data_IF_743406296720
#
_entry.id   IF_743406296720
#
_cell.length_a   1.000
_cell.length_b   1.000
_cell.length_c   1.000
_cell.angle_alpha   90.00
_cell.angle_beta   90.00
_cell.angle_gamma   90.00
#
_symmetry.space_group_name_H-M   'P 1'
#
loop_
_entity.id
_entity.type
_entity.pdbx_description
1 polymer ?
#
# COMPACT_ATOMS: atom_id res chain seq x y z
N UNK A 1 17.76 -12.07 21.92
CA UNK A 1 16.47 -13.00 21.74
C UNK A 1 16.46 -12.56 20.06
N UNK A 2 15.67 -13.82 19.61
CA UNK A 2 15.68 -14.41 18.25
C UNK A 2 14.67 -13.90 17.84
N UNK A 3 14.17 -12.90 17.54
CA UNK A 3 12.55 -12.51 16.99
C UNK A 3 11.77 -13.44 15.75
N UNK A 4 11.36 -14.14 15.79
CA UNK A 4 10.45 -15.41 15.15
C UNK A 4 9.53 -14.38 14.68
N UNK A 5 9.48 -14.23 13.74
CA UNK A 5 8.11 -13.43 12.89
C UNK A 5 7.42 -14.98 12.54
N UNK A 6 6.26 -15.16 13.40
CA UNK A 6 5.05 -16.20 12.97
C UNK A 6 4.53 -15.11 12.03
N UNK A 7 4.67 -16.36 10.68
CA UNK A 7 4.07 -16.01 9.46
C UNK A 7 3.00 -16.14 9.57
N UNK A 8 1.34 -15.93 9.31
CA UNK A 8 -0.26 -16.78 8.96
C UNK A 8 0.41 -17.96 8.61
N UNK A 9 -0.72 -19.03 8.99
CA UNK A 9 -0.38 -20.27 8.28
C UNK A 9 -0.73 -20.46 7.10
N UNK A 10 -1.22 -19.42 6.33
CA UNK A 10 -1.48 -19.43 4.71
C UNK A 10 -0.18 -19.33 3.74
N UNK A 11 0.86 -18.43 4.68
CA UNK A 11 2.07 -18.14 4.02
C UNK A 11 2.91 -19.42 4.11
N UNK A 12 2.72 -20.36 4.76
CA UNK A 12 3.69 -21.74 4.56
C UNK A 12 3.17 -22.32 3.56
N UNK A 13 2.12 -22.91 3.29
CA UNK A 13 1.79 -23.19 1.93
C UNK A 13 2.45 -22.53 0.80
N UNK A 14 3.60 -23.17 0.82
CA UNK A 14 4.44 -22.81 -0.40
C UNK A 14 3.59 -23.90 -1.38
N UNK A 15 3.22 -23.15 -2.94
CA UNK A 15 2.75 -23.91 -3.83
C UNK A 15 3.55 -24.19 -4.39
N UNK A 16 4.20 -25.66 -5.06
CA UNK A 16 5.76 -26.00 -5.95
C UNK A 16 6.05 -24.20 -6.27
N UNK A 17 7.48 -24.33 -6.49
CA UNK A 17 8.08 -23.01 -6.87
C UNK A 17 7.70 -23.07 -8.55
N UNK A 18 6.75 -22.94 -9.03
CA UNK A 18 6.86 -22.25 -10.41
C UNK A 18 7.90 -20.93 -10.89
N UNK A 19 8.88 -21.45 -11.03
CA UNK A 19 10.20 -20.89 -11.57
C UNK A 19 9.89 -19.78 -12.42
N UNK A 20 9.08 -19.11 -12.30
CA UNK A 20 8.72 -17.77 -13.33
C UNK A 20 9.98 -17.83 -13.61
N UNK A 21 10.92 -17.74 -14.87
CA UNK A 21 12.00 -16.93 -15.31
C UNK A 21 11.05 -16.20 -16.57
N UNK A 22 11.55 -14.92 -15.82
CA UNK A 22 11.21 -13.78 -17.09
C UNK A 22 11.83 -13.33 -17.91
N UNK A 23 12.01 -13.42 -19.58
CA UNK A 23 13.05 -13.43 -20.19
C UNK A 23 13.62 -11.80 -20.51
N UNK A 24 14.27 -11.04 -20.12
CA UNK A 24 14.97 -9.73 -19.64
C UNK A 24 16.24 -9.31 -20.90
N UNK A 25 15.65 -10.57 -21.76
CA UNK A 25 16.72 -10.17 -23.20
C UNK A 25 16.43 -9.12 -24.31
N UNK A 26 15.11 -8.43 -24.07
CA UNK A 26 14.92 -7.44 -24.43
C UNK A 26 13.77 -6.92 -23.97
N UNK A 27 13.36 -5.33 -23.86
CA UNK A 27 12.09 -4.75 -23.76
C UNK A 27 10.79 -5.38 -23.81
N UNK A 28 10.88 -5.91 -25.17
CA UNK A 28 8.80 -5.99 -25.77
C UNK A 28 8.65 -7.71 -25.28
N UNK A 29 10.05 -8.33 -24.79
CA UNK A 29 9.86 -9.81 -24.08
C UNK A 29 9.71 -9.63 -22.68
N UNK A 30 10.41 -8.76 -22.14
CA UNK A 30 10.42 -8.12 -20.70
C UNK A 30 8.73 -7.63 -20.15
N UNK A 31 8.18 -7.13 -20.81
CA UNK A 31 6.46 -6.55 -21.00
C UNK A 31 5.82 -7.79 -21.09
N UNK A 32 6.03 -8.40 -22.63
CA UNK A 32 4.55 -9.54 -22.74
C UNK A 32 5.13 -10.58 -21.34
N UNK A 33 6.09 -11.69 -21.00
CA UNK A 33 6.20 -12.01 -19.60
C UNK A 33 5.39 -11.59 -18.39
N UNK A 34 5.61 -10.05 -18.08
CA UNK A 34 4.94 -9.76 -17.35
C UNK A 34 3.41 -9.46 -17.51
N UNK A 35 3.09 -9.31 -18.82
CA UNK A 35 1.55 -9.33 -18.66
C UNK A 35 1.02 -10.53 -18.26
N UNK A 36 1.77 -11.67 -18.93
CA UNK A 36 1.53 -12.91 -18.79
C UNK A 36 1.28 -13.69 -17.76
N UNK A 37 2.16 -13.40 -16.58
CA UNK A 37 2.42 -13.36 -15.27
C UNK A 37 0.89 -12.60 -14.24
N UNK A 38 0.91 -11.19 -14.79
CA UNK A 38 -0.40 -10.53 -13.82
C UNK A 38 -1.81 -11.45 -14.43
N UNK A 39 -1.82 -11.41 -15.22
CA UNK A 39 -2.83 -11.99 -16.14
C UNK A 39 -3.76 -13.27 -15.62
N UNK A 40 -2.39 -14.70 -15.33
CA UNK A 40 -2.65 -15.42 -15.12
C UNK A 40 -2.61 -15.67 -13.27
N UNK A 41 -2.59 -14.71 -12.42
CA UNK A 41 -2.71 -14.39 -11.19
C UNK A 41 -4.39 -14.37 -11.08
N UNK A 42 -4.03 -14.88 -9.33
CA UNK A 42 -6.09 -14.95 -8.78
C UNK A 42 -6.30 -14.08 -9.31
N UNK A 43 -7.54 -13.49 -9.26
CA UNK A 43 -8.78 -12.88 -9.12
C UNK A 43 -8.69 -12.06 -7.85
N UNK A 44 -8.61 -10.63 -7.86
CA UNK A 44 -8.91 -10.12 -6.24
C UNK A 44 -10.70 -10.04 -6.45
N UNK A 45 -11.18 -10.80 -5.60
CA UNK A 45 -12.76 -10.70 -5.36
C UNK A 45 -12.96 -9.96 -4.38
N UNK A 46 -12.07 -8.73 -3.52
CA UNK A 46 -12.46 -8.38 -2.08
C UNK A 46 -12.27 -6.91 -2.24
N UNK A 47 -12.45 -6.02 -1.67
CA UNK A 47 -12.29 -4.78 -2.02
C UNK A 47 -11.33 -4.43 -1.16
N UNK A 48 -10.18 -5.09 -0.24
CA UNK A 48 -9.32 -4.81 0.15
C UNK A 48 -8.49 -6.72 0.74
N UNK A 49 -7.36 -6.37 0.02
CA UNK A 49 -6.49 -8.25 0.76
C UNK A 49 -5.47 -7.43 1.19
N UNK A 50 -4.55 -8.43 2.14
CA UNK A 50 -3.56 -8.61 2.76
C UNK A 50 -2.44 -8.82 2.00
N UNK A 51 -2.15 -8.45 1.31
CA UNK A 51 -0.90 -8.76 0.45
C UNK A 51 0.57 -9.09 1.05
N UNK A 52 0.37 -7.85 2.34
CA UNK A 52 1.97 -8.96 2.96
C UNK A 52 1.64 -8.67 4.76
N UNK A 53 2.53 -8.93 5.70
CA UNK A 53 2.00 -8.28 6.94
C UNK A 53 1.54 -7.25 7.00
N UNK A 54 0.14 -6.81 7.67
CA UNK A 54 0.01 -5.29 7.64
C UNK A 54 0.17 -4.75 6.55
N UNK A 55 0.04 -4.92 5.14
CA UNK A 55 -0.33 -3.98 4.40
C UNK A 55 -1.00 -4.24 3.51
N UNK A 56 -2.29 -4.15 3.12
CA UNK A 56 -3.17 -3.93 2.35
C UNK A 56 -3.57 -3.44 0.77
N UNK A 57 -3.78 -3.83 -0.01
CA UNK A 57 -4.00 -3.60 -1.23
C UNK A 57 -5.29 -3.12 -1.19
N UNK A 58 -6.31 -2.21 -1.89
CA UNK A 58 -8.28 -1.69 -1.86
C UNK A 58 -7.97 -0.80 -2.33
N UNK A 59 -9.23 -0.96 -3.16
CA UNK A 59 -10.19 0.29 -3.88
C UNK A 59 -10.42 1.27 -2.77
N UNK A 60 -11.44 2.26 -3.63
CA UNK A 60 -11.78 3.52 -3.21
C UNK A 60 -13.13 2.38 -1.88
N UNK A 61 -13.56 1.88 -2.09
CA UNK A 61 -14.55 1.23 -1.24
C UNK A 61 -14.15 1.05 -0.06
N UNK A 62 -13.21 0.12 0.51
CA UNK A 62 -12.71 -0.17 1.40
C UNK A 62 -11.79 0.92 2.49
N UNK A 63 -11.47 2.26 1.10
CA UNK A 63 -10.64 3.13 1.90
C UNK A 63 -11.69 4.57 2.83
N UNK A 64 -12.60 4.23 2.12
CA UNK A 64 -14.03 4.91 2.79
C UNK A 64 -14.63 4.82 3.31
N UNK A 65 -14.78 2.80 4.24
CA UNK A 65 -15.47 2.28 4.61
C UNK A 65 -14.59 2.31 6.35
N UNK A 66 -14.98 3.30 6.79
CA UNK A 66 -14.58 4.01 8.59
C UNK A 66 -14.49 2.78 9.71
N UNK A 67 -15.24 2.27 9.27
CA UNK A 67 -15.98 0.62 10.10
C UNK A 67 -15.16 -0.56 10.08
N UNK A 68 -14.83 -0.37 9.03
CA UNK A 68 -13.74 -1.89 8.19
C UNK A 68 -12.20 -1.11 8.65
N UNK A 69 -11.68 -0.05 8.39
CA UNK A 69 -10.25 0.48 8.58
C UNK A 69 -10.46 0.86 10.60
N UNK A 70 -11.36 1.01 11.20
CA UNK A 70 -11.30 0.57 12.30
C UNK A 70 -11.03 -1.07 12.88
N UNK A 71 -12.12 -1.02 12.21
CA UNK A 71 -11.94 -3.14 12.76
C UNK A 71 -10.68 -3.68 12.24
N UNK A 72 -9.83 -3.46 11.15
CA UNK A 72 -8.70 -3.77 11.20
C UNK A 72 -7.45 -3.03 11.53
N UNK A 73 -7.84 -1.94 12.13
CA UNK A 73 -7.02 -1.05 13.25
C UNK A 73 -5.82 -0.48 12.16
N UNK A 74 -6.40 -0.22 10.94
CA UNK A 74 -5.46 1.00 9.82
C UNK A 74 -4.64 1.96 10.93
N UNK A 75 -3.64 2.16 11.00
CA UNK A 75 -2.89 3.42 11.12
C UNK A 75 -2.16 4.28 9.88
N UNK A 76 -2.43 4.01 8.69
CA UNK A 76 -1.66 4.37 7.67
C UNK A 76 -2.35 4.53 6.44
N UNK A 77 -3.03 5.48 5.48
CA UNK A 77 -3.56 4.76 4.38
C UNK A 77 -2.93 5.92 2.99
N UNK A 78 -2.03 5.11 2.22
CA UNK A 78 -1.37 5.83 0.89
C UNK A 78 -2.31 5.50 -0.16
N UNK A 79 -2.83 6.40 -0.75
CA UNK A 79 -4.05 7.10 -1.63
C UNK A 79 -2.96 7.10 -3.10
N UNK A 80 -2.98 6.42 -3.79
CA UNK A 80 -1.83 6.88 -5.10
C UNK A 80 -2.90 7.52 -6.30
N UNK A 81 -4.21 7.19 -5.88
CA UNK A 81 -4.88 8.56 -7.17
C UNK A 81 -5.68 9.18 -6.22
N UNK A 82 -4.55 10.20 -5.73
CA UNK A 82 -5.29 11.58 -4.68
C UNK A 82 -5.50 12.36 -5.55
N UNK A 83 -6.36 13.26 -5.24
CA UNK A 83 -6.52 14.40 -5.89
C UNK A 83 -7.69 15.39 -4.87
N UNK A 84 -6.88 16.90 -5.23
CA UNK A 84 -7.26 18.31 -4.16
C UNK A 84 -8.40 18.41 -4.24
N UNK A 85 -9.25 17.96 -5.52
CA UNK A 85 -10.51 18.09 -5.28
C UNK A 85 -11.68 17.06 -4.94
N UNK A 86 -11.17 16.02 -4.99
CA UNK A 86 -12.01 14.86 -3.81
C UNK A 86 -11.64 15.25 -2.43
N UNK A 87 -12.21 14.53 -1.66
CA UNK A 87 -12.65 14.76 0.00
C UNK A 87 -11.74 13.74 0.42
N UNK A 88 -9.98 13.40 -0.30
CA UNK A 88 -9.48 12.01 0.02
C UNK A 88 -9.12 12.05 1.83
N UNK A 89 -8.66 13.11 2.06
CA UNK A 89 -8.10 13.24 3.66
C UNK A 89 -8.99 13.64 4.57
N UNK A 90 -10.20 14.13 4.44
CA UNK A 90 -11.27 14.69 4.99
C UNK A 90 -12.02 13.47 5.83
N UNK A 91 -11.82 12.04 5.19
CA UNK A 91 -12.65 10.83 5.38
C UNK A 91 -11.84 10.52 6.33
N UNK A 92 -10.66 10.91 6.78
CA UNK A 92 -10.28 10.48 8.28
C UNK A 92 -9.97 11.36 9.06
N UNK A 93 -10.72 12.41 9.42
CA UNK A 93 -10.50 13.33 10.65
C UNK A 93 -11.19 13.00 11.42
N UNK A 94 -10.40 12.95 12.46
CA UNK A 94 -10.90 12.54 14.05
C UNK A 94 -10.16 10.93 14.06
N UNK A 95 -10.17 10.84 13.02
CA UNK A 95 -9.09 9.16 13.22
C UNK A 95 -7.95 9.33 13.47
N UNK A 96 -7.42 8.11 13.77
CA UNK A 96 -5.92 8.49 14.35
C UNK A 96 -5.09 7.69 13.14
N UNK A 97 -5.56 8.52 12.11
CA UNK A 97 -4.83 7.52 10.61
C UNK A 97 -4.21 8.88 10.36
N UNK A 98 -2.60 8.58 9.78
CA UNK A 98 -1.49 9.02 9.20
C UNK A 98 -2.36 9.26 7.35
N UNK A 99 -2.68 10.24 6.37
CA UNK A 99 -2.55 10.06 5.22
C UNK A 99 -1.63 10.75 4.36
N UNK A 100 -1.67 9.85 3.84
CA UNK A 100 -0.34 10.15 2.19
C UNK A 100 -1.09 9.94 0.93
N UNK A 101 -1.31 10.93 0.50
CA UNK A 101 -1.78 11.37 -1.05
C UNK A 101 -0.72 11.47 -2.28
N UNK A 102 -0.63 10.46 -3.28
CA UNK A 102 -0.06 10.89 -4.45
C UNK A 102 -0.92 11.16 -5.43
N UNK A 103 -0.77 12.37 -6.17
CA UNK A 103 -1.45 12.67 -7.20
C UNK A 103 -1.19 11.90 -8.92
N UNK A 104 -1.33 10.88 -8.79
CA UNK A 104 -1.23 10.24 -9.78
C UNK A 104 -2.32 9.67 -11.02
N UNK A 105 -1.89 9.78 -12.09
CA UNK A 105 -2.90 9.12 -12.93
C UNK A 105 -2.57 7.81 -13.67
N UNK A 106 -3.44 6.79 -13.57
CA UNK A 106 -3.60 5.73 -14.46
C UNK A 106 -2.88 5.37 -15.97
N UNK A 107 -2.04 6.00 -16.23
CA UNK A 107 -1.73 6.71 -17.71
C UNK A 107 -0.45 6.13 -17.93
N UNK A 108 -0.12 5.39 -19.25
CA UNK A 108 1.48 5.10 -19.22
C UNK A 108 2.51 6.33 -19.46
N UNK A 109 1.95 7.23 -19.76
CA UNK A 109 2.62 8.90 -19.54
C UNK A 109 2.94 9.37 -18.74
N UNK A 110 2.00 8.64 -17.43
CA UNK A 110 2.39 9.58 -15.69
C UNK A 110 3.80 8.65 -15.66
N UNK A 111 4.65 9.47 -15.03
CA UNK A 111 5.89 8.92 -14.08
C UNK A 111 5.90 8.62 -12.95
N UNK A 112 5.24 7.22 -12.22
CA UNK A 112 5.07 6.80 -11.24
C UNK A 112 6.14 6.72 -10.43
N UNK A 113 7.58 6.46 -11.30
CA UNK A 113 8.89 6.30 -10.86
C UNK A 113 9.05 7.33 -9.54
N UNK A 114 9.08 8.08 -9.91
CA UNK A 114 9.46 9.94 -8.76
C UNK A 114 8.55 9.51 -7.61
N UNK A 115 7.93 8.80 -7.11
CA UNK A 115 7.04 8.68 -6.34
C UNK A 115 7.73 7.14 -5.32
N UNK A 116 8.23 6.31 -6.14
CA UNK A 116 8.74 5.11 -5.84
C UNK A 116 9.16 4.89 -4.50
N UNK A 117 10.12 5.94 -3.87
CA UNK A 117 11.17 6.26 -2.70
C UNK A 117 10.46 6.61 -1.37
N UNK A 118 9.45 7.86 -1.97
CA UNK A 118 8.88 8.61 -0.67
C UNK A 118 7.48 7.68 -0.32
N UNK A 119 7.00 6.38 -1.48
CA UNK A 119 5.87 5.99 -0.82
C UNK A 119 6.48 4.38 -0.20
N UNK A 120 7.92 3.95 -0.79
CA UNK A 120 7.89 2.61 0.30
C UNK A 120 8.39 3.56 1.33
N UNK A 121 9.35 4.76 1.57
CA UNK A 121 9.63 5.19 3.00
C UNK A 121 8.41 5.17 4.06
N UNK A 122 7.13 5.75 3.50
CA UNK A 122 5.89 5.48 3.92
C UNK A 122 5.88 4.33 4.67
N UNK A 123 5.59 3.28 3.35
CA UNK A 123 5.15 2.02 3.88
C UNK A 123 5.65 1.63 5.22
N UNK A 124 7.14 1.85 5.00
CA UNK A 124 8.08 0.83 5.40
C UNK A 124 7.92 1.80 6.80
N UNK A 125 7.90 2.77 7.81
CA UNK A 125 7.86 3.41 8.74
C UNK A 125 6.48 2.93 9.18
N UNK A 126 5.41 2.67 8.52
CA UNK A 126 3.84 2.49 9.23
C UNK A 126 4.56 0.76 9.59
N UNK A 127 4.78 0.36 9.05
CA UNK A 127 5.42 -1.35 9.41
C UNK A 127 6.29 -1.26 10.73
N UNK A 128 7.17 -0.46 10.48
CA UNK A 128 8.57 -0.57 11.34
C UNK A 128 7.81 -0.46 12.70
N UNK A 129 6.82 0.44 13.40
CA UNK A 129 6.35 0.84 14.50
C UNK A 129 6.60 2.08 15.19
N UNK A 130 6.45 3.24 13.74
CA UNK A 130 5.97 4.37 14.58
C UNK A 130 7.56 5.67 14.03
N UNK A 131 8.27 5.15 13.46
CA UNK A 131 8.90 6.87 12.90
C UNK A 131 8.06 7.97 12.81
N UNK A 132 8.92 8.93 12.85
CA UNK A 132 8.11 10.62 12.23
C UNK A 132 8.21 10.50 11.45
N UNK A 133 6.76 11.25 10.26
CA UNK A 133 7.13 11.36 9.24
C UNK A 133 7.42 12.97 9.17
N UNK A 134 8.29 13.34 8.48
CA UNK A 134 8.50 15.02 7.94
C UNK A 134 8.13 14.77 6.10
N UNK A 135 7.29 15.66 6.11
CA UNK A 135 6.38 15.73 4.40
C UNK A 135 7.66 16.53 3.68
N UNK A 136 7.64 16.54 2.52
CA UNK A 136 8.04 17.66 1.78
C UNK A 136 7.90 18.24 1.22
N UNK A 137 8.31 19.85 1.11
CA UNK A 137 7.86 21.06 0.49
C UNK A 137 6.46 20.79 -0.91
N UNK A 138 5.40 20.44 -1.21
CA UNK A 138 4.59 20.24 -1.68
C UNK A 138 3.20 19.07 -1.84
N UNK A 139 3.87 17.97 -0.53
CA UNK A 139 3.04 16.58 -0.72
C UNK A 139 1.64 17.23 0.57
N UNK A 140 0.29 16.84 0.21
CA UNK A 140 -0.35 17.75 1.42
C UNK A 140 -0.64 16.81 2.64
N UNK A 141 -0.17 17.20 3.79
CA UNK A 141 -0.21 16.19 4.92
C UNK A 141 -1.54 16.77 6.04
N UNK A 142 -2.02 16.43 6.89
CA UNK A 142 -2.45 16.73 7.83
C UNK A 142 -1.67 16.05 8.60
N UNK A 143 -1.31 16.79 9.85
CA UNK A 143 -0.53 16.86 11.17
C UNK A 143 -1.38 17.11 12.55
N UNK A 144 -0.93 16.51 13.01
CA UNK A 144 -0.97 16.01 14.78
C UNK A 144 -2.07 15.18 15.03
N UNK A 145 -2.14 14.89 16.78
CA UNK A 145 -0.93 14.56 17.26
C UNK A 145 -1.01 12.98 18.28
N UNK A 146 0.18 12.90 18.90
CA UNK A 146 0.13 11.88 20.24
C UNK A 146 -0.74 10.48 19.96
N UNK A 147 -0.69 9.40 19.64
CA UNK A 147 -1.32 8.23 19.66
C UNK A 147 0.22 7.03 20.06
N UNK A 148 -0.03 6.02 20.79
CA UNK A 148 1.15 4.91 21.23
C UNK A 148 1.43 3.90 20.09
N UNK A 149 2.45 3.43 19.92
CA UNK A 149 3.49 2.65 19.17
C UNK A 149 2.81 1.87 18.74
N UNK A 150 1.57 1.28 18.25
CA UNK A 150 0.83 0.02 17.57
C UNK A 150 0.91 -0.10 16.39
N UNK A 151 2.27 -0.80 15.66
CA UNK A 151 1.84 -1.58 14.49
C UNK A 151 1.02 -1.30 13.08
N UNK A 152 1.60 -0.62 12.62
CA UNK A 152 1.16 0.36 11.01
C UNK A 152 0.59 -1.10 10.57
N UNK A 153 -1.25 -0.95 9.89
CA UNK A 153 -1.50 -1.50 8.80
C UNK A 153 -1.74 -0.11 7.96
N UNK A 154 -0.81 -0.26 6.38
CA UNK A 154 -0.86 0.61 5.07
C UNK A 154 -2.00 -0.17 4.79
N UNK A 155 -2.91 1.04 3.86
CA UNK A 155 -3.96 0.95 2.80
C UNK A 155 -3.65 1.34 1.84
N UNK A 156 -3.63 0.53 0.49
CA UNK A 156 -3.30 0.99 -0.87
C UNK A 156 -4.36 1.62 -1.71
N UNK A 157 -4.77 2.40 -1.92
CA UNK A 157 -5.39 2.87 -3.16
C UNK A 157 -4.30 3.39 -4.59
#
# INVERSE_FOLDING_TARGET
MSFTSKLPPSWNDRPPPRKVEIDLSSPGLAVLELERLLFTGKAINSHADEVWPRLYIGDQDSATNVRQLANHHVTHVLNANHSKRRDGAETYLGMNIKYFGIEAHDSCNFDMSVNFQTAADFIHRALSGGGEWKSRPGACSVEEVSGSPDQGLVQWR
#
